data_IF_580556099018
#
_entry.id   IF_580556099018
#
_cell.length_a   1.000
_cell.length_b   1.000
_cell.length_c   1.000
_cell.angle_alpha   90.00
_cell.angle_beta   90.00
_cell.angle_gamma   90.00
#
_symmetry.space_group_name_H-M   'P 1'
#
loop_
_entity.id
_entity.type
_entity.pdbx_description
1 polymer ?
#
# COMPACT_ATOMS: atom_id res chain seq x y z
N UNK A 1 -14.82 -18.41 -6.49
CA UNK A 1 -14.10 -19.06 -5.18
C UNK A 1 -13.05 -18.23 -4.30
N UNK A 2 -12.09 -17.98 -4.88
CA UNK A 2 -10.69 -17.34 -4.69
C UNK A 2 -11.24 -15.76 -4.22
N UNK A 3 -11.82 -15.17 -5.44
CA UNK A 3 -11.73 -13.50 -5.51
C UNK A 3 -13.32 -13.55 -4.03
N UNK A 4 -14.00 -14.61 -3.79
CA UNK A 4 -15.05 -14.41 -2.48
C UNK A 4 -14.22 -14.42 -1.05
N UNK A 5 -13.27 -15.39 -1.12
CA UNK A 5 -12.66 -14.94 0.44
C UNK A 5 -11.96 -13.46 0.60
N UNK A 6 -11.38 -12.92 -0.46
CA UNK A 6 -10.79 -11.77 -0.61
C UNK A 6 -11.83 -10.63 -0.32
N UNK A 7 -12.41 -10.89 -1.03
CA UNK A 7 -13.74 -9.22 -0.94
C UNK A 7 -14.31 -9.57 0.23
N UNK A 8 -15.05 -11.10 0.19
CA UNK A 8 -15.43 -10.91 2.02
C UNK A 8 -14.84 -10.67 3.19
N UNK A 9 -13.48 -10.66 3.58
CA UNK A 9 -12.70 -10.14 4.39
C UNK A 9 -12.80 -8.41 4.53
N UNK A 10 -12.93 -7.73 3.21
CA UNK A 10 -13.14 -6.72 3.77
C UNK A 10 -14.25 -6.13 4.09
N UNK A 11 -15.32 -6.31 3.21
CA UNK A 11 -16.59 -6.77 4.47
C UNK A 11 -16.41 -6.82 5.24
N UNK A 12 -16.08 -7.79 6.10
CA UNK A 12 -15.78 -8.44 7.39
C UNK A 12 -15.27 -7.77 8.12
N UNK A 13 -14.21 -6.38 7.72
CA UNK A 13 -13.05 -5.81 8.81
C UNK A 13 -14.30 -4.38 8.67
N UNK A 14 -15.13 -4.30 8.02
CA UNK A 14 -15.65 -2.60 8.52
C UNK A 14 -17.38 -3.33 8.90
N UNK A 15 -17.45 -4.68 8.61
CA UNK A 15 -18.61 -4.85 9.55
C UNK A 15 -18.37 -5.25 10.85
N UNK A 16 -17.25 -5.38 11.44
CA UNK A 16 -16.86 -6.21 12.63
C UNK A 16 -16.64 -4.56 13.47
N UNK A 17 -17.25 -3.17 12.77
CA UNK A 17 -17.76 -2.22 13.45
C UNK A 17 -19.28 -2.27 13.82
N UNK A 18 -20.30 -2.84 13.47
CA UNK A 18 -21.39 -2.73 13.30
C UNK A 18 -21.95 -4.22 13.58
N UNK A 19 -21.57 -5.51 14.18
CA UNK A 19 -21.63 -6.66 14.66
C UNK A 19 -21.86 -6.51 16.50
N UNK A 20 -23.15 -7.14 16.60
CA UNK A 20 -23.12 -7.13 17.62
C UNK A 20 -22.98 -8.74 18.43
N UNK A 21 -23.13 -9.42 19.24
CA UNK A 21 -23.89 -10.58 19.76
C UNK A 21 -25.16 -10.67 20.78
N UNK A 22 -25.39 -11.62 21.14
CA UNK A 22 -26.96 -11.74 21.47
C UNK A 22 -26.45 -11.66 22.87
N UNK A 23 -25.41 -11.59 23.79
CA UNK A 23 -25.64 -10.38 25.17
C UNK A 23 -25.20 -8.95 24.84
N UNK A 24 -24.35 -8.50 23.98
CA UNK A 24 -24.03 -7.10 23.74
C UNK A 24 -24.25 -6.40 22.33
N UNK A 25 -24.57 -5.40 22.62
CA UNK A 25 -25.29 -4.56 21.05
C UNK A 25 -23.53 -3.81 20.75
N UNK A 26 -23.16 -3.41 19.17
CA UNK A 26 -21.68 -3.03 19.00
C UNK A 26 -21.13 -1.81 19.75
N UNK A 27 -22.45 -1.30 20.79
CA UNK A 27 -22.23 0.05 21.43
C UNK A 27 -21.69 -0.46 22.66
N UNK A 28 -22.53 -1.09 23.34
CA UNK A 28 -21.87 -1.80 24.27
C UNK A 28 -20.40 -2.39 24.16
N UNK A 29 -20.42 -2.93 23.37
CA UNK A 29 -19.24 -3.98 23.00
C UNK A 29 -17.64 -2.83 23.34
N UNK A 30 -17.73 -2.18 22.12
CA UNK A 30 -17.02 -0.44 22.24
C UNK A 30 -16.90 0.15 24.12
N UNK A 31 -17.79 0.33 24.85
CA UNK A 31 -18.43 1.15 25.55
C UNK A 31 -17.12 -0.29 26.80
N UNK A 32 -17.16 -1.66 26.74
CA UNK A 32 -17.02 -2.22 27.81
C UNK A 32 -15.24 -2.23 27.50
N UNK A 33 -14.79 -1.91 26.24
CA UNK A 33 -13.42 -2.10 25.84
C UNK A 33 -12.73 -0.71 26.17
N UNK A 34 -13.35 0.13 26.08
CA UNK A 34 -13.44 1.37 26.50
C UNK A 34 -12.94 1.89 28.46
N UNK A 35 -13.62 1.10 28.75
CA UNK A 35 -13.79 0.73 30.45
C UNK A 35 -12.65 0.33 30.76
N UNK A 36 -12.11 -0.69 29.89
CA UNK A 36 -10.88 -1.50 30.22
C UNK A 36 -9.43 -0.51 29.66
N UNK A 37 -9.59 0.75 28.85
CA UNK A 37 -8.93 1.53 28.17
C UNK A 37 -8.10 0.55 27.00
N UNK A 38 -8.84 -0.41 26.67
CA UNK A 38 -8.39 -1.11 25.29
C UNK A 38 -9.02 -0.25 24.26
N UNK A 39 -8.12 -1.02 22.94
CA UNK A 39 -9.27 -0.61 21.31
C UNK A 39 -8.88 -2.11 20.74
N UNK A 40 -9.95 -2.24 20.10
CA UNK A 40 -9.59 -2.99 18.82
C UNK A 40 -9.53 -2.73 17.51
N UNK A 41 -9.06 -3.04 16.57
CA UNK A 41 -9.18 -2.66 15.26
C UNK A 41 -9.40 -4.03 14.49
N UNK A 42 -9.76 -4.33 13.00
CA UNK A 42 -9.14 -5.54 11.93
C UNK A 42 -8.82 -4.48 10.85
N UNK A 43 -7.69 -4.89 10.32
CA UNK A 43 -7.39 -3.99 8.41
C UNK A 43 -6.95 -5.59 7.80
N UNK A 44 -6.90 -4.99 6.67
CA UNK A 44 -6.94 -6.03 5.41
C UNK A 44 -5.88 -5.56 4.66
N UNK A 45 -5.15 -6.35 4.21
CA UNK A 45 -4.18 -6.09 2.96
C UNK A 45 -4.46 -7.20 1.73
N UNK A 46 -3.88 -7.53 0.74
CA UNK A 46 -4.19 -8.33 0.25
C UNK A 46 -4.10 -9.53 0.62
N UNK A 47 -3.36 -9.85 1.23
CA UNK A 47 -3.08 -11.17 1.79
C UNK A 47 -3.40 -11.47 3.27
N UNK A 48 -3.28 -10.68 3.78
CA UNK A 48 -3.53 -10.60 5.55
C UNK A 48 -4.60 -10.21 6.03
N UNK A 49 -5.37 -10.39 7.09
CA UNK A 49 -6.78 -10.14 7.90
C UNK A 49 -5.90 -9.83 8.80
N UNK A 50 -5.22 -8.80 9.43
CA UNK A 50 -4.95 -8.84 10.76
C UNK A 50 -6.15 -8.05 11.85
N UNK A 51 -6.09 -8.59 13.03
CA UNK A 51 -7.08 -8.38 14.15
C UNK A 51 -5.81 -7.57 15.05
N UNK A 52 -5.79 -6.31 15.62
CA UNK A 52 -4.72 -5.91 16.44
C UNK A 52 -6.17 -5.76 17.88
N UNK A 53 -5.47 -6.22 19.06
CA UNK A 53 -6.15 -5.83 19.94
C UNK A 53 -4.93 -4.83 21.33
N UNK A 54 -5.19 -3.34 21.28
CA UNK A 54 -4.03 -2.68 21.70
C UNK A 54 -4.43 -2.19 23.31
N UNK A 55 -4.28 -1.51 24.31
CA UNK A 55 -4.27 -1.47 25.50
C UNK A 55 -3.64 -1.36 26.84
N UNK A 56 -4.03 -1.14 28.04
CA UNK A 56 -3.60 -1.45 29.18
C UNK A 56 -3.05 -3.32 29.45
N UNK A 57 -2.11 -3.70 29.59
CA UNK A 57 -1.19 -5.01 29.80
C UNK A 57 -2.06 -5.74 30.83
N UNK A 58 -2.70 -5.06 32.18
CA UNK A 58 -3.51 -5.77 33.06
C UNK A 58 -5.07 -6.08 32.45
N UNK A 59 -5.40 -5.20 31.69
CA UNK A 59 -6.89 -5.75 30.86
C UNK A 59 -6.44 -6.10 29.69
N UNK A 60 -5.32 -6.72 29.47
CA UNK A 60 -5.66 -7.55 28.23
C UNK A 60 -6.10 -9.13 27.83
N UNK A 61 -6.36 -9.65 29.00
CA UNK A 61 -6.89 -10.52 28.64
C UNK A 61 -8.69 -10.38 28.47
N UNK A 62 -9.20 -9.20 29.92
CA UNK A 62 -10.70 -9.10 29.52
C UNK A 62 -11.06 -8.77 28.58
N UNK A 63 -10.42 -7.69 27.52
CA UNK A 63 -10.77 -7.33 26.34
C UNK A 63 -10.45 -8.32 25.63
N UNK A 64 -9.43 -9.23 25.38
CA UNK A 64 -9.17 -10.57 24.48
C UNK A 64 -10.73 -11.38 24.33
N UNK A 65 -11.24 -11.55 25.70
CA UNK A 65 -12.43 -12.33 26.07
C UNK A 65 -13.70 -11.69 25.08
N UNK A 66 -13.53 -10.33 25.22
CA UNK A 66 -14.54 -9.74 24.26
C UNK A 66 -14.41 -9.18 22.87
N UNK A 67 -13.51 -9.54 22.55
CA UNK A 67 -12.73 -9.67 21.46
C UNK A 67 -13.03 -11.57 20.40
N UNK A 68 -12.93 -12.33 21.27
CA UNK A 68 -13.00 -13.69 21.19
C UNK A 68 -14.85 -13.61 21.48
N UNK A 69 -15.65 -13.59 21.89
CA UNK A 69 -17.28 -13.26 22.11
C UNK A 69 -17.52 -12.74 20.87
N UNK A 70 -17.06 -11.82 20.17
CA UNK A 70 -17.86 -11.66 19.20
C UNK A 70 -17.42 -11.77 18.16
N UNK A 71 -16.12 -12.67 17.79
CA UNK A 71 -16.07 -13.70 16.43
C UNK A 71 -16.35 -15.27 16.45
N UNK A 72 -17.06 -15.45 17.76
CA UNK A 72 -17.86 -16.56 18.41
C UNK A 72 -18.48 -16.61 18.14
N UNK A 73 -19.52 -15.57 18.36
CA UNK A 73 -21.21 -15.43 19.04
C UNK A 73 -21.17 -14.00 18.28
N UNK A 74 -20.66 -13.72 16.92
CA UNK A 74 -21.21 -12.60 16.37
C UNK A 74 -22.62 -12.48 15.77
N UNK A 75 -23.06 -11.31 15.90
CA UNK A 75 -24.75 -11.75 15.41
C UNK A 75 -24.99 -10.89 13.85
N UNK A 76 -25.58 -11.68 12.45
CA UNK A 76 -25.77 -10.69 11.67
C UNK A 76 -26.91 -9.45 12.01
N UNK A 77 -26.38 -8.12 11.21
CA UNK A 77 -27.76 -6.94 11.47
C UNK A 77 -28.09 -6.67 9.89
N UNK A 78 -29.15 -7.08 9.41
CA UNK A 78 -29.25 -6.70 8.33
C UNK A 78 -29.69 -5.11 8.00
N UNK A 79 -30.23 -4.11 8.62
CA UNK A 79 -30.40 -2.93 8.78
C UNK A 79 -28.75 -2.31 8.87
N UNK A 80 -27.71 -2.68 9.47
CA UNK A 80 -26.93 -2.27 9.63
C UNK A 80 -26.03 -2.83 8.69
N UNK A 81 -25.90 -4.05 7.51
CA UNK A 81 -25.96 -4.18 6.46
C UNK A 81 -26.36 -3.44 4.95
N UNK A 82 -27.35 -3.24 5.22
CA UNK A 82 -28.14 -2.28 4.46
C UNK A 82 -27.68 -0.82 4.35
N UNK A 83 -27.22 -0.55 5.50
CA UNK A 83 -26.47 1.05 6.08
C UNK A 83 -25.66 0.99 5.45
N UNK A 84 -24.40 0.17 5.55
CA UNK A 84 -23.12 0.01 5.16
C UNK A 84 -23.09 -0.55 3.91
N UNK A 85 -23.73 -1.34 2.94
CA UNK A 85 -23.85 -1.03 1.42
C UNK A 85 -24.09 0.32 1.00
N UNK A 86 -25.33 0.86 1.24
CA UNK A 86 -25.85 2.26 0.73
C UNK A 86 -24.06 3.59 1.08
N UNK A 87 -23.51 3.05 2.15
CA UNK A 87 -21.84 4.18 2.46
C UNK A 87 -20.82 3.33 1.56
N UNK A 88 -21.23 2.45 1.43
CA UNK A 88 -20.30 1.52 0.29
C UNK A 88 -20.28 2.22 -1.04
N UNK A 89 -21.56 2.13 -1.93
CA UNK A 89 -22.02 2.65 -2.85
C UNK A 89 -21.65 4.15 -2.81
N UNK A 90 -21.79 4.61 -1.78
CA UNK A 90 -21.68 6.44 -2.25
C UNK A 90 -20.13 6.86 -2.03
N UNK A 91 -19.53 6.42 -1.28
CA UNK A 91 -17.74 6.41 -1.34
C UNK A 91 -17.53 5.66 -2.60
N UNK A 92 -17.68 5.25 -3.13
CA UNK A 92 -17.23 4.78 -4.54
C UNK A 92 -17.95 5.91 -5.83
N UNK A 93 -18.72 6.24 -5.63
CA UNK A 93 -19.43 7.78 -6.06
C UNK A 93 -18.60 8.42 -5.88
N UNK A 94 -17.93 8.98 -5.05
CA UNK A 94 -17.06 10.10 -3.91
C UNK A 94 -15.96 9.88 -4.78
N UNK A 95 -15.39 8.75 -4.78
CA UNK A 95 -14.22 8.23 -5.58
C UNK A 95 -13.83 9.11 -6.80
N UNK A 96 -15.02 8.21 -7.87
CA UNK A 96 -15.07 8.73 -9.38
C UNK A 96 -15.38 10.16 -9.12
N UNK A 97 -15.39 11.50 -8.06
CA UNK A 97 -14.91 12.58 -8.57
C UNK A 97 -13.70 12.84 -7.77
N UNK A 98 -13.21 12.40 -7.47
CA UNK A 98 -11.90 12.65 -6.22
C UNK A 98 -10.96 12.37 -7.63
N UNK A 99 -9.81 13.56 -7.76
CA UNK A 99 -9.08 13.78 -8.62
C UNK A 99 -7.88 12.58 -8.72
N UNK A 100 -7.72 12.45 -7.07
CA UNK A 100 -6.34 11.56 -6.15
C UNK A 100 -6.82 10.09 -6.62
N UNK A 101 -8.18 10.05 -6.01
CA UNK A 101 -8.62 8.19 -6.23
C UNK A 101 -8.51 7.87 -7.78
N UNK A 102 -9.22 8.80 -8.80
CA UNK A 102 -8.95 8.30 -10.12
C UNK A 102 -7.29 8.49 -10.59
N UNK A 103 -6.63 9.10 -10.27
CA UNK A 103 -4.77 8.80 -10.56
C UNK A 103 -4.29 7.74 -9.78
N UNK A 104 -4.77 7.33 -8.54
CA UNK A 104 -4.81 5.82 -7.43
C UNK A 104 -4.83 4.80 -8.89
N UNK A 105 -6.20 5.38 -8.59
CA UNK A 105 -6.80 3.70 -9.55
C UNK A 105 -6.30 3.54 -11.07
N UNK A 106 -5.90 4.57 -11.57
CA UNK A 106 -4.69 4.43 -13.07
C UNK A 106 -3.76 3.91 -12.74
N UNK A 107 -3.02 4.30 -11.79
CA UNK A 107 -1.43 4.13 -11.74
C UNK A 107 -1.66 2.64 -11.31
N UNK A 108 -2.60 1.93 -10.63
CA UNK A 108 -2.64 0.36 -10.29
C UNK A 108 -3.17 -0.35 -11.96
N UNK A 109 -3.54 0.48 -12.76
CA UNK A 109 -3.86 -0.29 -13.83
C UNK A 109 -2.75 0.16 -14.59
N UNK A 110 -2.10 0.80 -14.61
CA UNK A 110 -0.49 1.57 -15.25
C UNK A 110 0.16 -0.05 -14.41
N UNK A 111 0.45 -0.34 -13.44
CA UNK A 111 1.37 -1.21 -13.02
C UNK A 111 0.88 -2.99 -13.05
N UNK A 112 -0.46 -3.06 -13.30
CA UNK A 112 -0.89 -4.86 -13.09
C UNK A 112 -1.77 -5.00 -14.40
N UNK A 113 -2.33 -3.71 -15.33
CA UNK A 113 -2.88 -3.91 -16.29
C UNK A 113 -4.42 -4.00 -15.52
N UNK A 114 -5.20 -4.94 -16.56
CA UNK A 114 -6.79 -5.03 -16.63
C UNK A 114 -7.51 -5.91 -15.46
N UNK A 115 -6.30 -7.13 -15.14
CA UNK A 115 -6.02 -8.10 -13.44
C UNK A 115 -5.24 -7.17 -12.81
N UNK A 116 -5.75 -6.49 -12.19
CA UNK A 116 -5.55 -5.76 -10.81
C UNK A 116 -5.94 -5.53 -9.25
N UNK A 117 -5.59 -5.63 -8.37
CA UNK A 117 -6.77 -5.13 -7.16
C UNK A 117 -7.71 -4.92 -6.74
N UNK A 118 -7.67 -3.23 -7.40
CA UNK A 118 -8.28 -1.96 -7.28
C UNK A 118 -10.08 -2.82 -7.78
N UNK A 119 -9.35 -3.48 -9.25
CA UNK A 119 -10.81 -3.64 -10.17
C UNK A 119 -11.57 -5.04 -9.76
N UNK A 120 -10.47 -6.02 -9.91
CA UNK A 120 -10.65 -7.61 -9.28
C UNK A 120 -11.18 -7.68 -7.80
N UNK A 121 -11.05 -7.08 -7.02
CA UNK A 121 -11.35 -7.13 -5.38
C UNK A 121 -12.43 -6.82 -5.46
N UNK A 122 -13.39 -5.95 -6.33
CA UNK A 122 -14.83 -4.88 -6.36
C UNK A 122 -15.50 -5.78 -6.83
N UNK A 123 -16.56 -5.90 -5.14
CA UNK A 123 -17.95 -7.00 -5.91
C UNK A 123 -19.02 -5.78 -6.23
N UNK A 124 -19.74 -6.45 -6.87
CA UNK A 124 -20.60 -5.65 -8.00
C UNK A 124 -21.71 -4.98 -6.95
N UNK A 125 -22.21 -3.77 -7.46
CA UNK A 125 -23.45 -3.22 -6.72
C UNK A 125 -24.90 -4.13 -6.58
N UNK A 126 -24.53 -4.79 -7.64
CA UNK A 126 -25.99 -5.87 -7.58
C UNK A 126 -25.37 -7.11 -6.47
N UNK A 127 -24.60 -7.49 -6.67
CA UNK A 127 -23.80 -8.28 -5.52
C UNK A 127 -24.07 -7.87 -4.39
N UNK A 128 -23.20 -7.10 -4.17
CA UNK A 128 -23.80 -6.56 -2.68
C UNK A 128 -24.96 -6.28 -2.17
N UNK A 129 -25.69 -5.14 -2.92
CA UNK A 129 -27.32 -5.60 -2.76
C UNK A 129 -28.46 -6.63 -2.23
N UNK A 130 -27.85 -7.74 -2.88
CA UNK A 130 -28.42 -9.19 -2.68
C UNK A 130 -27.89 -10.13 -1.70
N UNK A 131 -26.62 -9.69 -1.84
CA UNK A 131 -26.31 -10.58 -0.19
C UNK A 131 -26.45 -9.93 1.34
N UNK A 132 -26.82 -11.28 1.80
CA UNK A 132 -27.12 -10.98 3.53
C UNK A 132 -26.07 -10.21 4.55
N UNK A 133 -26.55 -10.08 5.75
CA UNK A 133 -25.56 -10.02 7.02
C UNK A 133 -24.75 -11.05 7.05
N UNK A 134 -25.65 -12.19 7.31
CA UNK A 134 -25.55 -13.65 7.48
C UNK A 134 -24.69 -14.28 6.34
N UNK A 135 -24.24 -13.81 5.41
CA UNK A 135 -23.87 -14.45 4.43
C UNK A 135 -22.19 -13.75 4.34
N UNK A 136 -22.12 -12.59 4.87
CA UNK A 136 -21.06 -11.95 4.84
C UNK A 136 -20.22 -12.41 6.38
N UNK A 137 -21.18 -12.61 7.45
CA UNK A 137 -20.67 -12.96 8.97
C UNK A 137 -20.10 -14.54 8.78
N UNK A 138 -20.91 -15.49 7.89
CA UNK A 138 -20.38 -17.03 7.19
C UNK A 138 -19.02 -16.61 6.86
N UNK A 139 -18.56 -15.82 5.67
CA UNK A 139 -17.29 -15.42 5.00
C UNK A 139 -16.36 -15.15 6.57
N UNK A 140 -16.85 -14.35 7.14
CA UNK A 140 -15.71 -13.51 8.76
C UNK A 140 -15.53 -14.83 9.29
N UNK A 141 -16.29 -15.83 9.47
CA UNK A 141 -15.75 -16.89 10.76
C UNK A 141 -15.05 -17.81 9.76
N UNK A 142 -15.62 -18.18 8.71
CA UNK A 142 -14.40 -19.05 7.88
C UNK A 142 -13.12 -18.48 7.59
N UNK A 143 -12.77 -17.12 7.64
CA UNK A 143 -11.68 -16.51 7.86
C UNK A 143 -10.88 -17.21 9.22
N UNK A 144 -11.74 -16.86 10.00
CA UNK A 144 -11.27 -17.04 11.67
C UNK A 144 -11.15 -18.60 11.83
N UNK A 145 -10.65 -19.69 11.11
CA UNK A 145 -10.53 -20.86 11.07
C UNK A 145 -9.27 -21.59 10.25
N UNK A 146 -8.66 -20.20 9.61
CA UNK A 146 -7.23 -19.85 9.30
C UNK A 146 -6.39 -19.71 10.17
N UNK A 147 -5.28 -20.95 9.90
CA UNK A 147 -3.87 -20.69 11.27
C UNK A 147 -3.44 -19.26 11.22
N UNK A 148 -3.67 -18.54 12.15
CA UNK A 148 -3.15 -17.48 13.09
C UNK A 148 -1.49 -17.50 13.19
N UNK A 149 -0.81 -16.68 12.48
CA UNK A 149 0.20 -16.08 13.55
C UNK A 149 -0.17 -14.52 14.84
N UNK A 150 0.44 -15.19 15.60
CA UNK A 150 0.18 -14.16 17.51
C UNK A 150 1.43 -13.35 17.32
N UNK A 151 0.99 -12.35 17.55
CA UNK A 151 2.38 -11.28 17.52
C UNK A 151 2.14 -10.37 18.81
N UNK A 152 2.90 -10.69 19.55
CA UNK A 152 2.62 -10.07 20.86
C UNK A 152 4.08 -8.85 21.35
N UNK A 153 3.05 -7.90 21.85
CA UNK A 153 4.11 -7.07 22.32
C UNK A 153 3.53 -6.46 24.14
N UNK A 154 4.52 -6.17 25.16
CA UNK A 154 3.78 -6.93 26.57
C UNK A 154 4.83 -7.54 27.44
N UNK A 155 4.04 -7.19 29.02
CA UNK A 155 5.17 -7.41 29.84
C UNK A 155 5.15 -9.24 30.07
N UNK A 156 4.44 -10.18 29.78
CA UNK A 156 4.16 -11.06 29.70
C UNK A 156 5.04 -12.35 28.94
N UNK A 157 5.44 -13.53 29.61
CA UNK A 157 6.43 -14.38 29.02
C UNK A 157 5.90 -15.09 27.64
N UNK A 158 6.21 -15.45 26.64
CA UNK A 158 5.81 -16.31 26.08
C UNK A 158 4.99 -17.78 26.56
N UNK A 159 5.54 -18.34 27.85
CA UNK A 159 4.76 -19.21 28.35
C UNK A 159 3.35 -18.71 28.99
N UNK A 160 3.78 -17.82 29.46
CA UNK A 160 2.47 -17.20 29.92
C UNK A 160 1.12 -16.78 28.84
N UNK A 161 1.51 -15.92 27.90
CA UNK A 161 1.06 -15.61 26.93
C UNK A 161 0.30 -17.13 26.25
N UNK A 162 1.27 -18.13 26.28
CA UNK A 162 0.31 -19.28 25.50
C UNK A 162 -1.17 -20.08 26.69
N UNK A 163 -0.20 -20.02 27.72
CA UNK A 163 -1.07 -20.74 29.46
C UNK A 163 -2.95 -20.16 29.04
N UNK A 164 -2.61 -18.79 28.64
CA UNK A 164 -3.77 -17.46 28.65
C UNK A 164 -4.66 -17.85 27.21
N UNK A 165 -4.12 -17.98 26.66
CA UNK A 165 -4.84 -18.33 25.18
C UNK A 165 -5.05 -19.83 25.37
N UNK A 166 -4.47 -20.49 25.74
CA UNK A 166 -5.08 -21.98 25.56
C UNK A 166 -5.87 -21.94 26.57
N UNK A 167 -5.80 -21.59 28.39
CA UNK A 167 -7.28 -21.24 28.50
C UNK A 167 -8.65 -20.56 27.70
N UNK A 168 -8.29 -19.64 27.22
CA UNK A 168 -9.86 -19.12 26.69
C UNK A 168 -9.72 -19.81 25.64
N UNK A 169 -8.79 -21.30 25.33
CA UNK A 169 -10.05 -21.91 24.31
C UNK A 169 -9.84 -20.98 22.98
N UNK A 170 -9.03 -20.45 22.65
CA UNK A 170 -8.91 -19.48 21.19
C UNK A 170 -8.58 -20.77 20.24
N UNK A 171 -7.89 -21.88 20.87
CA UNK A 171 -7.91 -23.06 19.93
C UNK A 171 -7.89 -24.23 20.62
N UNK A 172 -9.03 -24.59 19.84
CA UNK A 172 -9.40 -26.11 20.83
C UNK A 172 -8.41 -27.09 20.17
N UNK A 173 -7.46 -27.65 20.49
CA UNK A 173 -6.88 -29.17 19.90
C UNK A 173 -7.79 -30.34 19.51
N UNK A 174 -7.74 -30.49 18.05
CA UNK A 174 -8.37 -31.50 17.72
C UNK A 174 -10.41 -31.04 17.34
N UNK A 175 -10.22 -30.19 17.62
CA UNK A 175 -11.95 -29.65 17.33
C UNK A 175 -11.77 -28.50 15.90
N UNK A 176 -11.08 -27.85 15.98
CA UNK A 176 -10.38 -27.14 14.70
C UNK A 176 -9.63 -27.19 13.99
N UNK A 177 -9.97 -28.41 12.98
CA UNK A 177 -8.93 -28.38 11.98
C UNK A 177 -8.27 -26.80 11.45
N UNK A 178 -7.62 -26.01 11.58
CA UNK A 178 -7.35 -25.25 10.86
C UNK A 178 -6.63 -25.41 9.55
N UNK A 179 -7.23 -25.04 8.85
CA UNK A 179 -6.34 -24.82 7.11
C UNK A 179 -5.36 -23.86 7.46
N UNK A 180 -3.81 -24.64 6.80
CA UNK A 180 -3.32 -23.76 6.65
C UNK A 180 -3.62 -22.48 5.38
N UNK A 181 -3.35 -21.14 5.40
CA UNK A 181 -3.73 -20.21 4.55
C UNK A 181 -3.10 -20.59 3.11
N UNK A 182 -3.78 -20.50 2.09
CA UNK A 182 -3.38 -20.40 0.71
C UNK A 182 -2.86 -19.73 0.62
N UNK A 183 -1.89 -19.30 -0.06
CA UNK A 183 -1.19 -17.52 -0.24
C UNK A 183 -1.46 -18.41 -1.27
N UNK A 184 -2.22 -17.14 -1.93
CA UNK A 184 -2.58 -16.80 -3.44
C UNK A 184 -2.06 -15.52 -3.73
N UNK A 185 -1.32 -15.14 -4.67
CA UNK A 185 -0.76 -13.96 -5.59
C UNK A 185 -1.36 -13.58 -6.60
N UNK A 186 -2.65 -13.18 -6.89
CA UNK A 186 -3.43 -13.39 -8.03
C UNK A 186 -2.68 -11.91 -9.02
N UNK A 187 -2.32 -10.76 -8.66
CA UNK A 187 -1.69 -10.42 -9.03
C UNK A 187 -0.35 -10.13 -9.56
N UNK A 188 0.43 -9.50 -10.34
CA UNK A 188 1.88 -9.29 -10.76
C UNK A 188 1.73 -8.01 -11.33
N UNK A 189 2.94 -7.29 -11.40
CA UNK A 189 3.29 -5.94 -11.82
C UNK A 189 3.48 -6.10 -13.49
N UNK A 190 3.09 -5.65 -14.50
CA UNK A 190 3.29 -5.88 -15.85
C UNK A 190 4.76 -5.11 -16.33
N UNK A 191 6.08 -5.70 -16.95
CA UNK A 191 7.26 -5.04 -17.17
C UNK A 191 6.72 -3.94 -18.11
N UNK A 192 7.49 -3.23 -18.14
CA UNK A 192 7.55 -2.53 -19.62
C UNK A 192 9.07 -2.21 -20.57
N UNK A 193 8.29 -2.79 -21.41
CA UNK A 193 9.18 -3.64 -22.84
C UNK A 193 9.06 -2.31 -24.04
N UNK A 194 8.36 -1.00 -23.56
CA UNK A 194 8.30 -0.01 -24.78
C UNK A 194 8.07 1.24 -24.61
N UNK A 195 8.00 2.36 -25.11
CA UNK A 195 7.35 3.40 -24.57
C UNK A 195 5.72 3.29 -24.79
N UNK A 196 5.07 3.54 -23.58
CA UNK A 196 3.58 3.62 -24.04
C UNK A 196 2.90 4.47 -23.38
N UNK A 197 1.51 4.92 -23.65
CA UNK A 197 0.44 6.38 -22.77
C UNK A 197 -0.58 5.35 -22.67
N UNK A 198 -1.09 5.82 -21.03
CA UNK A 198 -2.43 6.00 -20.65
C UNK A 198 -2.75 7.16 -20.37
N UNK A 199 -3.90 6.81 -20.52
CA UNK A 199 -4.61 8.40 -20.12
C UNK A 199 -6.17 7.49 -20.03
N UNK A 200 -6.55 8.66 -18.58
CA UNK A 200 -8.00 8.73 -18.01
C UNK A 200 -8.23 10.17 -17.95
N UNK A 201 -9.59 10.30 -18.46
CA UNK A 201 -10.30 11.49 -18.81
C UNK A 201 -10.62 11.85 -17.08
N UNK A 202 -10.25 13.29 -16.93
CA UNK A 202 -10.37 14.33 -15.62
C UNK A 202 -10.29 16.00 -16.33
N UNK A 203 -11.58 16.11 -15.75
CA UNK A 203 -11.72 17.86 -16.07
C UNK A 203 -11.23 18.97 -14.59
N UNK A 204 -9.94 18.93 -14.84
CA UNK A 204 -9.17 20.00 -14.10
C UNK A 204 -7.88 20.81 -14.78
N UNK A 205 -7.67 21.67 -14.34
CA UNK A 205 -6.62 22.82 -14.58
C UNK A 205 -5.03 22.33 -14.27
N UNK A 206 -4.90 21.03 -13.64
CA UNK A 206 -3.97 20.48 -13.71
C UNK A 206 -4.20 19.39 -14.24
N UNK A 207 -3.26 18.50 -14.55
CA UNK A 207 -2.67 17.33 -14.90
C UNK A 207 -1.69 16.42 -13.90
N UNK A 208 -2.34 15.02 -13.95
CA UNK A 208 -1.45 13.85 -12.99
C UNK A 208 -1.04 12.97 -13.98
N UNK A 209 0.84 13.21 -13.86
CA UNK A 209 1.39 12.29 -14.14
C UNK A 209 2.46 11.50 -14.19
N UNK A 210 2.71 10.12 -13.95
CA UNK A 210 3.17 9.03 -13.63
C UNK A 210 4.33 8.85 -14.82
N UNK A 211 5.39 8.73 -15.03
CA UNK A 211 6.29 7.60 -16.13
C UNK A 211 6.82 6.44 -14.88
N UNK A 212 6.87 5.35 -15.25
CA UNK A 212 6.27 4.19 -14.67
C UNK A 212 7.84 3.28 -15.54
N UNK A 213 8.52 2.32 -14.94
CA UNK A 213 9.43 1.55 -15.42
C UNK A 213 9.69 0.30 -14.53
N UNK A 214 9.56 -0.66 -15.27
CA UNK A 214 9.43 -1.80 -14.30
C UNK A 214 10.22 -2.92 -15.29
N UNK A 215 11.83 -3.26 -14.72
CA UNK A 215 12.26 -4.55 -15.72
C UNK A 215 12.08 -5.81 -14.96
N UNK A 216 11.39 -5.89 -14.37
CA UNK A 216 11.29 -7.30 -13.75
C UNK A 216 12.13 -7.58 -12.88
N UNK A 217 12.86 -6.48 -11.94
CA UNK A 217 14.36 -6.99 -11.45
C UNK A 217 14.23 -7.24 -10.20
N UNK A 218 14.36 -8.22 -9.54
CA UNK A 218 14.46 -9.15 -8.50
C UNK A 218 15.01 -8.17 -7.26
N UNK A 219 14.53 -8.01 -6.53
CA UNK A 219 14.99 -7.14 -4.90
C UNK A 219 15.64 -7.97 -4.29
N UNK A 220 17.00 -6.96 -3.69
CA UNK A 220 17.82 -7.92 -2.75
C UNK A 220 18.38 -6.94 -1.44
N UNK A 221 18.31 -7.00 -0.23
CA UNK A 221 18.75 -6.25 0.60
C UNK A 221 20.33 -5.72 0.45
N UNK A 222 21.00 -6.17 -0.63
CA UNK A 222 22.27 -5.38 -0.78
C UNK A 222 22.23 -4.19 -1.46
N UNK A 223 21.05 -4.37 -2.35
CA UNK A 223 20.94 -2.55 -2.98
C UNK A 223 20.10 -1.84 -2.05
N UNK A 224 19.74 -2.07 -0.75
CA UNK A 224 18.23 -1.29 -0.19
C UNK A 224 19.45 -0.11 -0.12
N UNK A 225 20.72 -0.21 0.49
CA UNK A 225 21.58 1.04 0.96
C UNK A 225 21.54 2.05 -0.28
N UNK A 226 21.72 1.87 -1.82
CA UNK A 226 22.11 2.64 -2.88
C UNK A 226 20.83 2.93 -3.16
N UNK A 227 19.74 2.24 -3.00
CA UNK A 227 18.26 2.42 -3.62
C UNK A 227 17.39 3.64 -2.20
N UNK A 228 18.54 3.68 -0.75
CA UNK A 228 17.71 4.63 0.14
C UNK A 228 18.72 5.99 -0.62
N UNK A 229 19.95 5.54 -0.47
CA UNK A 229 20.56 7.16 -0.85
C UNK A 229 20.22 7.66 -2.14
N UNK A 230 19.92 6.84 -3.07
CA UNK A 230 19.57 7.52 -4.65
C UNK A 230 18.25 8.07 -4.52
N UNK A 231 17.29 7.60 -3.73
CA UNK A 231 15.65 7.81 -3.42
C UNK A 231 16.00 9.40 -2.56
N UNK A 232 16.80 9.29 -1.75
CA UNK A 232 17.21 11.21 -0.72
C UNK A 232 17.78 12.01 -1.79
N UNK A 233 18.51 11.71 -2.45
CA UNK A 233 19.71 12.30 -3.62
C UNK A 233 18.48 13.00 -4.96
N UNK A 234 17.82 12.12 -5.21
CA UNK A 234 17.31 12.31 -6.47
C UNK A 234 16.16 12.61 -6.16
N UNK A 235 14.83 12.02 -5.64
CA UNK A 235 13.45 12.43 -5.72
C UNK A 235 13.06 12.68 -4.36
N UNK A 236 13.43 11.78 -3.38
CA UNK A 236 12.39 11.75 -2.44
C UNK A 236 12.35 13.31 -0.87
N UNK A 237 13.15 13.73 -1.05
CA UNK A 237 13.36 14.86 -0.36
C UNK A 237 12.97 16.94 -1.41
N UNK A 238 12.88 17.23 -0.63
CA UNK A 238 12.61 19.12 -0.94
C UNK A 238 14.34 19.59 -1.60
N UNK A 239 15.11 18.88 -1.18
CA UNK A 239 16.62 19.14 -1.46
C UNK A 239 16.99 18.15 -2.52
N UNK A 240 15.59 17.20 -2.59
CA UNK A 240 16.28 16.53 -4.12
C UNK A 240 16.61 17.03 -5.43
N UNK A 241 17.12 16.25 -6.46
CA UNK A 241 17.35 17.16 -7.59
C UNK A 241 16.25 17.20 -8.30
N UNK A 242 15.49 16.04 -8.34
CA UNK A 242 13.79 16.46 -9.29
C UNK A 242 13.47 17.55 -8.41
N UNK A 243 13.17 18.26 -7.22
CA UNK A 243 12.20 18.89 -6.20
C UNK A 243 13.40 20.21 -6.77
N UNK A 244 14.52 20.15 -7.04
CA UNK A 244 15.23 21.42 -6.81
C UNK A 244 15.45 21.74 -8.66
N UNK A 245 15.69 20.97 -9.42
CA UNK A 245 15.39 21.48 -10.87
C UNK A 245 13.68 21.40 -11.57
N UNK A 246 12.74 20.90 -11.12
CA UNK A 246 11.78 20.84 -11.43
C UNK A 246 10.60 21.97 -11.14
N UNK A 247 11.09 22.27 -9.83
CA UNK A 247 9.64 23.34 -8.93
C UNK A 247 10.54 24.38 -8.68
N UNK A 248 11.83 24.26 -7.75
CA UNK A 248 12.70 25.61 -7.60
C UNK A 248 13.03 26.27 -8.71
N UNK A 249 13.90 25.61 -9.55
CA UNK A 249 14.72 26.06 -10.45
C UNK A 249 13.71 26.74 -11.60
N UNK A 250 12.93 25.96 -12.15
CA UNK A 250 11.93 26.12 -13.38
C UNK A 250 10.53 26.20 -13.50
N UNK A 251 9.85 25.82 -12.08
CA UNK A 251 8.43 26.38 -11.48
C UNK A 251 7.60 25.92 -12.38
N UNK A 252 8.12 24.34 -12.89
CA UNK A 252 7.54 23.84 -14.00
C UNK A 252 6.14 22.75 -13.40
N UNK A 253 6.29 22.51 -12.20
CA UNK A 253 5.56 21.52 -11.43
C UNK A 253 4.90 22.14 -9.78
N UNK A 254 3.86 22.10 -9.42
CA UNK A 254 3.69 22.04 -7.98
C UNK A 254 4.19 20.74 -7.26
N UNK A 255 4.19 19.68 -7.45
CA UNK A 255 4.70 18.83 -6.89
C UNK A 255 5.49 17.73 -8.00
N UNK A 256 7.26 17.55 -7.75
CA UNK A 256 7.30 16.53 -8.38
C UNK A 256 8.46 15.97 -7.26
N UNK A 257 8.62 14.49 -7.62
CA UNK A 257 9.76 13.34 -7.24
C UNK A 257 9.67 12.09 -7.97
N UNK A 258 10.93 11.50 -8.01
CA UNK A 258 10.72 10.33 -8.18
C UNK A 258 11.11 9.17 -7.15
N UNK A 259 10.93 8.36 -7.37
CA UNK A 259 11.28 7.50 -6.10
C UNK A 259 11.23 5.69 -7.15
N UNK A 260 12.63 5.01 -6.85
CA UNK A 260 13.17 3.85 -6.58
C UNK A 260 12.21 2.81 -5.87
N UNK A 261 11.27 1.49 -5.96
CA UNK A 261 10.65 0.97 -5.08
C UNK A 261 11.20 0.02 -5.08
N UNK A 262 11.28 -0.07 -3.69
CA UNK A 262 11.48 -1.71 -3.15
C UNK A 262 10.79 -2.39 -2.59
N UNK A 263 9.86 -3.66 -3.18
CA UNK A 263 8.45 -4.33 -2.70
C UNK A 263 9.37 -4.84 -1.42
N UNK A 264 7.76 -5.20 -0.77
CA UNK A 264 7.24 -5.62 0.47
C UNK A 264 7.44 -6.86 0.59
N UNK A 265 7.60 -8.21 -0.74
CA UNK A 265 8.02 -8.93 -0.92
C UNK A 265 8.94 -9.81 -1.56
N UNK A 266 9.77 -10.71 -0.92
CA UNK A 266 11.21 -10.97 -2.08
C UNK A 266 10.60 -11.85 -3.72
N UNK A 267 9.65 -11.71 -4.20
CA UNK A 267 8.85 -12.44 -5.22
C UNK A 267 8.27 -10.85 -5.93
N UNK A 268 8.51 -9.81 -5.41
CA UNK A 268 7.78 -8.90 -6.37
C UNK A 268 9.25 -7.94 -7.25
N UNK A 269 9.24 -7.60 -8.13
CA UNK A 269 9.93 -6.99 -8.30
C UNK A 269 10.41 -5.74 -7.97
N UNK A 270 11.71 -4.71 -8.21
CA UNK A 270 11.61 -3.18 -7.85
C UNK A 270 11.27 -2.81 -9.49
N UNK A 271 10.55 -1.56 -8.52
CA UNK A 271 9.74 -0.33 -10.03
C UNK A 271 10.60 1.01 -9.99
N UNK A 272 10.64 1.60 -10.70
CA UNK A 272 11.29 3.20 -10.82
C UNK A 272 9.89 3.44 -11.06
N UNK A 273 9.57 5.31 -10.65
CA UNK A 273 8.65 5.92 -11.12
C UNK A 273 8.76 7.75 -10.79
N UNK A 274 8.59 8.26 -11.54
CA UNK A 274 8.14 9.78 -11.45
C UNK A 274 6.62 9.96 -10.95
N UNK A 275 6.51 11.55 -10.05
CA UNK A 275 5.23 11.45 -9.47
C UNK A 275 5.09 13.31 -10.15
N UNK A 276 4.32 13.92 -10.58
CA UNK A 276 4.10 14.72 -11.48
C UNK A 276 2.42 15.64 -10.87
N UNK A 277 2.49 16.50 -10.54
CA UNK A 277 1.59 17.55 -10.68
C UNK A 277 1.86 18.75 -11.02
N UNK A 278 1.31 18.99 -12.64
CA UNK A 278 1.88 20.54 -12.84
C UNK A 278 0.19 20.98 -14.19
N UNK A 279 0.50 22.14 -13.96
CA UNK A 279 -0.98 22.93 -15.23
C UNK A 279 -0.68 21.97 -16.58
N UNK A 280 -1.82 22.06 -17.58
CA UNK A 280 -2.12 21.32 -18.49
C UNK A 280 -1.21 21.79 -19.66
N UNK A 281 -0.58 23.03 -19.52
CA UNK A 281 -0.03 23.59 -20.54
C UNK A 281 1.27 23.56 -20.36
N UNK A 282 1.82 23.06 -19.12
CA UNK A 282 3.24 22.65 -19.03
C UNK A 282 3.70 20.71 -18.72
N UNK A 283 2.46 20.42 -18.75
CA UNK A 283 3.00 19.02 -18.87
C UNK A 283 4.43 18.66 -20.01
N UNK A 284 3.64 18.91 -21.16
CA UNK A 284 5.11 18.60 -22.05
C UNK A 284 6.46 19.03 -21.82
N UNK A 285 6.50 20.63 -20.87
CA UNK A 285 8.31 20.90 -20.78
C UNK A 285 8.36 19.62 -19.31
N UNK A 286 7.65 19.64 -18.63
CA UNK A 286 8.06 18.36 -17.27
C UNK A 286 8.38 17.26 -18.04
N UNK A 287 7.63 16.56 -18.85
CA UNK A 287 7.90 15.18 -19.65
C UNK A 287 9.74 15.57 -20.11
N UNK A 288 9.76 16.57 -20.97
CA UNK A 288 11.05 16.70 -21.62
C UNK A 288 12.31 16.84 -20.69
N UNK A 289 11.93 18.03 -19.20
CA UNK A 289 12.96 17.80 -18.15
C UNK A 289 13.11 16.63 -17.41
N UNK A 290 12.20 16.14 -17.50
CA UNK A 290 12.58 14.78 -16.33
C UNK A 290 13.27 13.64 -17.31
N UNK A 291 12.91 13.75 -18.60
CA UNK A 291 13.71 12.51 -19.30
C UNK A 291 15.63 13.07 -19.46
N UNK A 292 15.50 14.75 -19.64
CA UNK A 292 17.07 14.99 -19.48
C UNK A 292 16.98 14.79 -18.28
N UNK A 293 16.95 14.97 -17.20
CA UNK A 293 17.16 14.28 -15.60
C UNK A 293 17.28 12.93 -15.77
N UNK A 294 16.24 12.05 -16.32
CA UNK A 294 16.81 10.65 -16.62
C UNK A 294 17.97 9.91 -17.16
N UNK A 295 18.48 10.99 -18.11
CA UNK A 295 18.97 10.02 -19.26
C UNK A 295 20.63 10.42 -18.26
N UNK A 296 20.59 12.03 -17.72
CA UNK A 296 21.85 11.96 -17.20
C UNK A 296 21.51 12.86 -15.89
N UNK A 297 21.77 12.14 -14.74
CA UNK A 297 21.67 12.98 -13.68
C UNK A 297 22.25 14.49 -12.92
N UNK A 298 22.45 14.98 -12.41
CA UNK A 298 22.89 15.94 -11.94
C UNK A 298 24.39 15.40 -11.23
N UNK A 299 24.89 15.66 -11.41
CA UNK A 299 26.18 15.49 -10.41
C UNK A 299 27.19 16.61 -9.61
N UNK A 300 26.23 16.29 -8.39
CA UNK A 300 26.56 17.09 -7.24
C UNK A 300 26.94 16.88 -5.83
N UNK A 301 28.44 16.68 -5.40
CA UNK A 301 28.84 16.29 -4.33
C UNK A 301 27.98 16.57 -2.95
N UNK A 302 28.29 18.07 -3.30
CA UNK A 302 27.98 18.32 -1.84
C UNK A 302 26.11 18.17 -1.71
N UNK A 303 25.22 17.71 -2.59
CA UNK A 303 23.97 17.26 -2.24
C UNK A 303 23.81 15.67 -2.21
N UNK A 304 24.58 15.11 -2.66
CA UNK A 304 24.83 13.51 -1.92
C UNK A 304 25.09 13.45 -0.38
N UNK A 305 25.85 14.18 0.02
CA UNK A 305 26.48 14.39 1.07
C UNK A 305 25.47 15.02 2.31
N UNK A 306 24.76 15.72 2.02
CA UNK A 306 23.19 16.41 2.17
C UNK A 306 22.69 15.09 2.52
N UNK A 307 22.03 14.51 0.87
CA UNK A 307 21.14 13.39 1.23
C UNK A 307 21.69 12.43 2.38
N UNK A 308 22.75 12.06 2.03
CA UNK A 308 23.37 10.84 3.29
C UNK A 308 23.33 11.29 4.96
N UNK A 309 23.49 12.73 5.11
CA UNK A 309 23.68 13.03 6.32
C UNK A 309 22.35 13.36 6.78
N UNK A 310 21.45 13.67 6.35
CA UNK A 310 19.67 13.41 5.91
C UNK A 310 19.32 12.06 6.83
N UNK A 311 19.84 10.85 5.95
CA UNK A 311 19.23 9.47 5.77
C UNK A 311 19.73 9.10 7.25
N UNK A 312 21.14 9.15 7.58
CA UNK A 312 21.91 8.78 8.83
C UNK A 312 20.78 9.43 9.95
N UNK A 313 20.81 10.66 9.80
CA UNK A 313 19.80 11.36 11.17
C UNK A 313 18.77 10.79 11.30
N UNK A 314 18.29 10.32 9.95
CA UNK A 314 16.69 10.14 10.00
C UNK A 314 16.41 8.49 10.69
N UNK A 315 17.42 7.39 10.19
CA UNK A 315 17.86 6.58 10.96
C UNK A 315 18.17 6.64 12.38
N UNK A 316 18.99 7.03 12.67
CA UNK A 316 19.50 7.15 14.09
C UNK A 316 18.73 7.61 15.16
N UNK A 317 17.58 8.35 14.99
CA UNK A 317 16.59 9.62 15.21
C UNK A 317 15.01 8.52 15.30
N UNK A 318 14.85 7.62 14.67
CA UNK A 318 13.86 6.57 14.19
C UNK A 318 14.29 5.40 15.37
N UNK A 319 12.80 5.89 16.02
CA UNK A 319 12.50 4.70 17.20
C UNK A 319 11.62 3.64 16.97
N UNK A 320 11.76 2.59 16.76
CA UNK A 320 10.66 1.23 16.91
C UNK A 320 10.37 0.95 17.84
N UNK A 321 8.91 1.53 18.22
CA UNK A 321 8.45 1.22 19.72
C UNK A 321 7.05 0.57 19.65
N UNK A 322 6.78 -0.68 20.65
CA UNK A 322 5.17 -1.19 20.86
C UNK A 322 5.14 -1.98 19.60
N UNK A 323 3.93 -1.55 19.21
CA UNK A 323 3.35 -2.55 17.68
C UNK A 323 4.36 -2.43 16.70
N UNK A 324 4.71 -0.79 16.38
CA UNK A 324 5.91 -1.08 15.09
C UNK A 324 7.15 -2.10 15.48
N UNK A 325 7.41 -2.40 16.36
CA UNK A 325 8.62 -3.60 16.55
C UNK A 325 8.12 -4.79 16.33
N UNK A 326 6.56 -5.36 16.47
CA UNK A 326 5.64 -5.90 15.94
C UNK A 326 5.93 -6.00 14.47
N UNK A 327 5.13 -4.95 13.64
CA UNK A 327 5.53 -4.75 12.35
C UNK A 327 6.77 -5.00 11.35
N UNK A 328 7.52 -4.34 11.88
CA UNK A 328 8.60 -4.32 11.54
C UNK A 328 9.54 -5.77 11.66
N UNK A 329 9.50 -6.79 12.52
CA UNK A 329 9.78 -8.07 12.61
C UNK A 329 9.07 -8.93 11.69
N UNK A 330 7.26 -8.76 11.30
CA UNK A 330 6.48 -9.28 10.05
C UNK A 330 7.52 -9.05 8.80
N UNK A 331 7.46 -7.74 8.70
CA UNK A 331 7.54 -7.28 7.42
C UNK A 331 9.14 -7.73 6.91
N UNK A 332 10.31 -8.04 7.69
CA UNK A 332 11.42 -8.84 7.79
C UNK A 332 11.49 -10.18 7.46
N UNK A 333 10.56 -10.68 7.94
CA UNK A 333 10.12 -12.12 7.69
C UNK A 333 9.30 -12.18 6.57
N UNK A 334 8.97 -10.92 6.07
CA UNK A 334 7.81 -11.08 4.53
C UNK A 334 9.32 -11.30 3.39
N UNK A 335 10.18 -10.53 4.00
CA UNK A 335 11.34 -10.42 3.17
C UNK A 335 12.47 -11.46 3.10
N UNK A 336 12.37 -12.27 4.04
CA UNK A 336 13.55 -13.10 4.05
C UNK A 336 14.25 -13.01 5.28
N UNK A 337 14.52 -11.69 5.92
CA UNK A 337 15.27 -11.18 6.56
C UNK A 337 15.33 -11.39 7.88
N UNK A 338 16.20 -12.18 8.84
CA UNK A 338 16.41 -12.01 10.09
C UNK A 338 16.67 -11.09 11.07
N UNK A 339 16.93 -10.23 10.57
CA UNK A 339 17.77 -8.90 10.83
C UNK A 339 17.11 -7.40 10.37
N UNK A 340 17.25 -6.00 11.16
CA UNK A 340 16.56 -4.97 11.06
C UNK A 340 17.56 -4.55 9.60
N UNK A 341 17.08 -4.01 8.66
CA UNK A 341 18.14 -3.76 7.28
C UNK A 341 17.97 -2.11 7.50
N UNK A 342 17.96 -1.64 8.61
CA UNK A 342 18.07 -0.10 8.80
C UNK A 342 19.81 -0.46 9.20
N UNK A 343 20.16 -1.13 9.73
CA UNK A 343 20.92 -1.14 10.26
C UNK A 343 22.61 -1.27 8.90
N UNK A 344 22.37 -2.08 7.54
CA UNK A 344 22.67 -2.46 6.77
C UNK A 344 23.10 -1.09 6.02
N UNK A 345 21.95 -0.29 6.04
CA UNK A 345 21.60 0.46 5.08
C UNK A 345 23.13 1.78 5.70
N UNK A 346 22.45 2.16 7.48
CA UNK A 346 23.80 2.81 7.62
C UNK A 346 24.85 2.86 7.83
N UNK A 347 25.24 1.63 8.01
CA UNK A 347 26.73 1.10 8.06
C UNK A 347 27.16 0.98 6.74
N UNK A 348 26.10 1.83 5.41
CA UNK A 348 27.17 1.21 4.38
C UNK A 348 27.26 2.44 3.58
N UNK A 349 25.81 3.39 3.75
CA UNK A 349 26.16 5.11 3.58
C UNK A 349 26.87 5.82 3.46
N UNK A 350 28.43 5.65 4.40
CA UNK A 350 29.49 6.37 4.01
C UNK A 350 30.12 5.69 2.55
N UNK A 351 30.31 4.58 2.78
CA UNK A 351 30.75 3.67 1.53
C UNK A 351 30.56 4.72 0.13
N UNK A 352 28.69 4.91 0.03
CA UNK A 352 28.37 4.78 -1.56
C UNK A 352 29.26 6.06 -1.73
N UNK A 353 29.53 6.08 -3.19
CA UNK A 353 30.04 7.45 -3.72
C UNK A 353 29.10 8.14 -4.58
N UNK A 354 29.18 9.45 -5.28
CA UNK A 354 28.08 9.88 -6.21
C UNK A 354 28.51 8.87 -7.72
N UNK A 355 29.55 8.25 -7.86
CA UNK A 355 29.60 7.66 -8.96
C UNK A 355 29.02 6.41 -9.15
N UNK A 356 28.86 5.96 -7.60
CA UNK A 356 27.47 4.45 -7.61
C UNK A 356 26.32 5.10 -7.47
N UNK A 357 25.94 6.26 -7.57
CA UNK A 357 24.21 6.61 -7.75
C UNK A 357 24.67 7.18 -9.13
N UNK A 358 25.57 7.55 -10.12
CA UNK A 358 25.34 7.95 -11.40
C UNK A 358 25.33 6.34 -12.34
N UNK A 359 25.98 5.19 -11.82
CA UNK A 359 26.12 4.07 -11.90
C UNK A 359 25.06 3.08 -12.24
N UNK A 360 24.55 3.56 -11.10
CA UNK A 360 23.00 2.92 -10.24
C UNK A 360 22.04 3.32 -11.48
N UNK A 361 21.50 4.87 -11.62
CA UNK A 361 20.78 5.61 -12.73
C UNK A 361 20.89 5.17 -14.33
N UNK A 362 21.70 4.74 -14.26
CA UNK A 362 22.44 4.07 -15.95
C UNK A 362 21.70 3.01 -16.04
N UNK A 363 22.05 2.31 -15.23
CA UNK A 363 21.63 0.81 -14.97
C UNK A 363 20.22 0.66 -14.97
N UNK A 364 19.12 1.52 -14.39
CA UNK A 364 18.27 1.32 -13.65
C UNK A 364 17.07 2.13 -14.21
N UNK A 365 17.89 3.17 -15.18
CA UNK A 365 16.65 4.37 -15.31
C UNK A 365 17.01 4.93 -16.43
N UNK A 366 18.41 5.25 -17.02
CA UNK A 366 18.96 5.84 -18.07
C UNK A 366 18.18 5.03 -19.45
N UNK A 367 17.62 5.29 -20.46
CA UNK A 367 17.93 5.04 -21.88
C UNK A 367 16.40 3.84 -21.88
N UNK A 368 15.85 3.51 -20.78
CA UNK A 368 14.68 2.98 -20.60
C UNK A 368 13.64 3.04 -21.14
N UNK A 369 12.28 2.43 -21.33
CA UNK A 369 10.98 2.54 -21.83
C UNK A 369 10.55 2.81 -20.53
N UNK A 370 9.57 3.51 -20.76
CA UNK A 370 8.49 4.07 -19.79
C UNK A 370 7.10 4.46 -19.74
N UNK A 371 6.39 3.92 -18.96
CA UNK A 371 4.90 3.92 -19.02
C UNK A 371 3.94 4.91 -18.77
N UNK A 372 4.05 5.70 -19.64
CA UNK A 372 3.65 7.74 -18.79
C UNK A 372 2.19 7.51 -18.60
N UNK A 373 1.76 7.52 -17.32
CA UNK A 373 0.26 7.53 -16.59
C UNK A 373 -0.61 8.85 -16.57
N UNK A 374 -1.26 9.05 -17.09
CA UNK A 374 -1.88 10.54 -17.45
C UNK A 374 -2.77 10.85 -17.04
N UNK A 375 -3.78 11.46 -16.21
CA UNK A 375 -4.96 11.80 -15.42
C UNK A 375 -5.06 13.29 -15.65
N UNK A 376 -5.53 13.87 -16.61
CA UNK A 376 -6.13 14.90 -17.24
C UNK A 376 -7.08 14.83 -18.19
N UNK A 377 -7.33 16.32 -18.82
CA UNK A 377 -8.20 16.12 -20.20
C UNK A 377 -7.28 16.69 -21.41
N UNK A 378 -7.92 15.59 -22.42
CA UNK A 378 -7.30 15.27 -23.60
C UNK A 378 -7.15 16.86 -24.32
N UNK A 379 -8.18 17.77 -24.12
CA UNK A 379 -8.47 18.92 -24.84
C UNK A 379 -7.42 19.75 -24.86
N UNK A 380 -6.82 19.94 -23.30
CA UNK A 380 -5.77 20.68 -22.81
C UNK A 380 -4.42 19.93 -22.94
N UNK A 381 -4.05 18.88 -23.24
CA UNK A 381 -2.95 18.08 -22.87
C UNK A 381 -2.16 18.61 -24.75
N UNK A 382 -0.68 18.36 -24.53
CA UNK A 382 -0.08 18.27 -25.48
C UNK A 382 -0.02 16.41 -26.51
N UNK A 383 -1.28 16.53 -27.40
CA UNK A 383 -1.43 15.14 -27.54
C UNK A 383 -0.36 14.82 -28.67
N UNK A 384 0.43 15.65 -29.60
CA UNK A 384 1.41 15.76 -30.49
C UNK A 384 2.40 14.88 -30.02
N UNK A 385 2.79 15.53 -28.90
CA UNK A 385 4.11 14.93 -28.03
C UNK A 385 3.51 13.95 -27.31
N UNK A 386 2.32 13.44 -26.95
CA UNK A 386 2.56 12.03 -26.73
C UNK A 386 2.22 11.16 -27.46
N UNK A 387 1.64 10.96 -28.58
CA UNK A 387 1.63 10.19 -30.07
C UNK A 387 3.08 9.95 -30.27
N UNK A 388 4.45 10.74 -30.08
CA UNK A 388 5.23 10.82 -30.37
C UNK A 388 6.20 10.11 -29.40
N UNK A 389 5.46 9.76 -28.19
CA UNK A 389 6.39 9.05 -27.32
C UNK A 389 5.68 7.62 -27.47
N UNK A 390 4.53 7.23 -27.96
CA UNK A 390 4.56 5.82 -28.22
C UNK A 390 3.03 5.68 -28.16
N UNK A 391 2.18 4.13 -28.21
CA UNK A 391 0.90 4.30 -28.32
C UNK A 391 -0.14 4.69 -27.12
N UNK A 392 -1.22 5.32 -27.53
CA UNK A 392 -1.80 6.04 -26.64
C UNK A 392 -3.22 4.72 -26.20
N UNK A 393 -3.25 4.71 -25.24
CA UNK A 393 -4.44 3.71 -24.49
C UNK A 393 -5.18 4.77 -23.50
N UNK A 394 -6.63 4.94 -24.07
CA UNK A 394 -7.67 5.53 -23.28
C UNK A 394 -8.50 4.50 -22.33
N UNK A 395 -8.35 4.91 -21.37
CA UNK A 395 -8.99 4.48 -20.49
C UNK A 395 -10.40 5.28 -19.96
N UNK A 396 -11.38 4.49 -20.10
CA UNK A 396 -12.14 5.38 -19.00
C UNK A 396 -12.31 5.19 -17.25
N UNK A 397 -13.16 6.12 -16.54
CA UNK A 397 -13.10 6.10 -15.11
C UNK A 397 -13.63 4.30 -14.87
N UNK A 398 -14.77 3.80 -15.21
CA UNK A 398 -15.14 2.36 -15.07
C UNK A 398 -14.26 1.57 -15.23
N UNK A 399 -13.19 1.61 -16.35
CA UNK A 399 -12.25 0.94 -16.40
C UNK A 399 -11.30 0.61 -15.32
N UNK A 400 -10.78 1.72 -14.88
CA UNK A 400 -9.52 1.91 -13.85
C UNK A 400 -10.47 1.80 -12.59
N UNK A 401 -11.64 1.93 -12.31
CA UNK A 401 -11.96 1.21 -11.26
C UNK A 401 -12.51 0.37 -11.04
N UNK A 402 -13.36 -0.48 -12.19
CA UNK A 402 -13.91 -1.69 -12.47
C UNK A 402 -15.17 -1.95 -12.17
N UNK A 403 -15.72 -0.76 -11.38
CA UNK A 403 -17.09 -0.45 -11.14
C UNK A 403 -17.82 0.70 -11.57
#
# INVERSE_FOLDING_TARGET
EILIGLVGSEMCIRDSNYVGTKKMTNEQIKQQLYKLACDYSVSQSDDELVITLQGLSENMMPALRIVKDLIDNGQADEEAWKSYVALVLKSRADNKANQEANFSALFDYGRYGEYNPNRNTVVSESTLKSMSAQTVLDYAKAIYTQMPNVLYYGPMTLADLSTQIDKMKFYTPGKVKFKMPRQVRPYKTQETSKNEVYIAPYDAKNVYMIQYHNANQKWTPERAPIISLFNEYFGGSMNAIVFQEMREARGLAYSASAYYASPSRTDDPEYFYTYIITQNDKMGDCIRQFNLLLDSIPEREAAVEVARQSLMKSIASSRTTKFGILTSYWYNQKRGLNYDLRRTIYEQLPKITLRDLVEFEKEYMAEKPYRYIILGDEKELDMDLLQKIGPIKRLSTEEIFGY
#
